data_IF_212766492957
#
_entry.id   IF_212766492957
#
_cell.length_a   1.000
_cell.length_b   1.000
_cell.length_c   1.000
_cell.angle_alpha   90.00
_cell.angle_beta   90.00
_cell.angle_gamma   90.00
#
_symmetry.space_group_name_H-M   'P 1'
#
loop_
_entity.id
_entity.type
_entity.pdbx_description
1 polymer ?
#
# COMPACT_ATOMS: atom_id res chain seq x y z
N UNK A 1 11.92 10.71 26.00
CA UNK A 1 11.14 12.29 25.56
C UNK A 1 11.77 12.19 23.83
N UNK A 2 10.67 11.47 22.72
CA UNK A 2 10.80 11.73 21.77
C UNK A 2 10.25 13.27 21.12
N UNK A 3 11.89 13.83 20.77
CA UNK A 3 11.32 15.64 20.33
C UNK A 3 11.03 14.94 19.20
N UNK A 4 9.71 16.14 18.91
CA UNK A 4 8.74 16.55 18.20
C UNK A 4 9.82 16.79 16.86
N UNK A 5 9.42 16.54 15.78
CA UNK A 5 10.17 17.04 14.32
C UNK A 5 8.96 17.62 13.73
N UNK A 6 9.27 18.85 13.45
CA UNK A 6 8.48 19.84 12.52
C UNK A 6 9.61 19.29 10.95
N UNK A 7 8.21 19.39 10.12
CA UNK A 7 8.12 18.70 8.46
C UNK A 7 7.43 20.11 7.75
N UNK A 8 7.97 20.53 6.80
CA UNK A 8 7.31 21.60 5.99
C UNK A 8 6.76 20.48 5.19
N UNK A 9 5.27 20.49 5.28
CA UNK A 9 4.70 19.99 3.75
C UNK A 9 4.34 20.48 2.72
N UNK A 10 5.29 20.61 1.75
CA UNK A 10 4.51 21.64 0.22
C UNK A 10 4.00 20.55 -0.70
N UNK A 11 3.16 21.15 -1.44
CA UNK A 11 2.11 20.04 -2.81
C UNK A 11 3.00 19.23 -3.51
N UNK A 12 4.26 19.32 -3.46
CA UNK A 12 5.10 18.27 -4.47
C UNK A 12 5.15 16.94 -3.55
N UNK A 13 5.93 17.41 -1.84
CA UNK A 13 5.76 16.15 -0.84
C UNK A 13 4.65 15.69 -0.51
N UNK A 14 3.50 16.58 -0.83
CA UNK A 14 2.10 15.92 -0.59
C UNK A 14 2.04 14.97 -1.99
N UNK A 15 1.95 15.05 -2.64
CA UNK A 15 1.66 14.25 -3.65
C UNK A 15 2.98 13.33 -4.32
N UNK A 16 4.36 13.40 -4.07
CA UNK A 16 5.10 12.76 -4.20
C UNK A 16 5.69 11.94 -3.71
N UNK A 17 5.27 12.49 -2.13
CA UNK A 17 6.30 12.20 -0.91
C UNK A 17 7.82 12.05 -1.10
N UNK A 18 8.19 11.40 -0.46
CA UNK A 18 10.18 10.93 -0.67
C UNK A 18 10.49 9.85 -1.87
N UNK A 19 9.96 9.14 -2.18
CA UNK A 19 9.55 8.34 -2.94
C UNK A 19 9.56 8.42 -4.86
N UNK A 20 9.19 9.70 -4.92
CA UNK A 20 9.25 10.54 -6.44
C UNK A 20 7.71 10.00 -6.96
N UNK A 21 7.57 10.17 -8.41
CA UNK A 21 6.24 10.51 -9.07
C UNK A 21 5.53 9.06 -8.94
N UNK A 22 4.08 9.33 -8.88
CA UNK A 22 3.16 8.65 -8.81
C UNK A 22 3.17 7.88 -10.26
N UNK A 23 3.82 8.57 -11.41
CA UNK A 23 4.23 7.67 -12.90
C UNK A 23 4.49 6.53 -12.90
N UNK A 24 5.80 6.22 -11.47
CA UNK A 24 5.97 4.94 -11.50
C UNK A 24 5.23 3.81 -11.28
N UNK A 25 3.79 4.21 -10.54
CA UNK A 25 2.62 2.92 -10.72
C UNK A 25 2.57 2.38 -12.37
N UNK A 26 2.25 3.08 -13.38
CA UNK A 26 2.03 2.53 -14.26
C UNK A 26 2.64 1.55 -14.58
N UNK A 27 4.29 0.92 -14.75
CA UNK A 27 4.81 -0.17 -14.84
C UNK A 27 4.20 -1.18 -13.91
N UNK A 28 3.22 -0.71 -12.74
CA UNK A 28 2.91 -2.38 -11.87
C UNK A 28 1.36 -2.06 -12.49
N UNK A 29 0.83 -1.65 -13.19
CA UNK A 29 -0.21 -1.92 -13.87
C UNK A 29 -0.38 -2.45 -15.10
N UNK A 30 0.82 -2.15 -16.18
CA UNK A 30 1.53 -2.59 -17.26
C UNK A 30 1.42 -5.16 -17.03
N UNK A 31 2.39 -4.81 -15.64
CA UNK A 31 2.51 -6.34 -14.87
C UNK A 31 1.60 -7.10 -14.57
N UNK A 32 0.44 -6.17 -14.03
CA UNK A 32 -0.97 -6.46 -13.54
C UNK A 32 -1.49 -6.91 -14.76
N UNK A 33 -1.75 -5.98 -15.61
CA UNK A 33 -2.85 -6.71 -16.89
C UNK A 33 -2.37 -7.86 -17.58
N UNK A 34 -1.28 -7.75 -18.01
CA UNK A 34 -0.35 -9.23 -17.95
C UNK A 34 -0.22 -10.49 -17.67
N UNK A 35 -0.96 -10.25 -16.29
CA UNK A 35 -0.99 -11.33 -15.18
C UNK A 35 -2.70 -11.63 -15.12
N UNK A 36 -3.47 -10.99 -16.01
CA UNK A 36 -5.02 -11.20 -15.79
C UNK A 36 -5.90 -10.19 -15.25
N UNK A 37 -5.34 -9.28 -14.63
CA UNK A 37 -5.89 -8.08 -13.91
C UNK A 37 -6.06 -6.73 -14.52
N UNK A 38 -7.15 -6.52 -15.36
CA UNK A 38 -7.19 -5.32 -15.80
C UNK A 38 -7.95 -4.36 -14.62
N UNK A 39 -7.70 -2.86 -15.08
CA UNK A 39 -8.18 -1.88 -13.57
C UNK A 39 -9.81 -1.81 -14.13
N UNK A 40 -10.34 -2.46 -13.53
CA UNK A 40 -11.89 -1.73 -13.66
C UNK A 40 -12.89 -1.48 -12.38
N UNK A 41 -13.53 -0.56 -12.74
CA UNK A 41 -14.81 0.09 -11.57
C UNK A 41 -14.91 -0.99 -10.84
N UNK A 42 -14.96 -0.73 -9.45
CA UNK A 42 -15.25 -1.46 -8.24
C UNK A 42 -14.01 -2.89 -8.10
N UNK A 43 -12.96 -2.84 -8.56
CA UNK A 43 -11.85 -3.38 -8.44
C UNK A 43 -11.78 -2.91 -6.83
N UNK A 44 -10.66 -4.36 -5.96
CA UNK A 44 -10.48 -3.63 -4.33
C UNK A 44 -8.86 -3.99 -4.82
N UNK A 45 -8.20 -2.70 -4.23
CA UNK A 45 -6.99 -3.01 -4.64
C UNK A 45 -6.16 -2.77 -3.01
N UNK A 46 -5.23 -3.33 -3.06
CA UNK A 46 -4.50 -3.35 -1.51
C UNK A 46 -3.27 -2.86 -1.66
N UNK A 47 -2.66 -1.51 -1.23
CA UNK A 47 -1.18 -1.12 -1.42
C UNK A 47 -0.21 -1.33 -0.07
N UNK A 48 0.46 -1.80 -0.08
CA UNK A 48 1.25 -2.27 1.61
C UNK A 48 2.46 -1.37 1.30
N UNK A 49 3.02 -0.38 1.87
CA UNK A 49 4.06 0.55 2.03
C UNK A 49 3.71 1.36 1.17
N UNK A 50 2.30 2.49 0.52
CA UNK A 50 2.15 3.22 -0.57
C UNK A 50 2.46 4.64 -0.53
N UNK A 51 3.51 5.37 0.88
CA UNK A 51 4.13 6.43 0.88
C UNK A 51 4.17 7.25 0.35
N UNK A 52 3.47 7.61 -0.65
CA UNK A 52 2.08 9.17 -0.99
C UNK A 52 1.07 8.48 -1.77
N UNK A 53 0.23 9.51 -1.44
CA UNK A 53 -1.73 9.31 -1.38
C UNK A 53 -1.87 9.54 -3.55
N UNK A 54 -1.14 10.22 -4.12
CA UNK A 54 -1.04 10.12 -5.53
C UNK A 54 -1.88 9.34 -6.17
N UNK A 55 -0.57 8.14 -6.15
CA UNK A 55 -1.22 6.76 -7.14
C UNK A 55 -2.54 6.48 -6.34
N UNK A 56 -2.47 6.03 -5.58
CA UNK A 56 -3.93 6.00 -4.80
C UNK A 56 -5.37 6.70 -4.94
N UNK A 57 -5.36 7.90 -5.01
CA UNK A 57 -5.75 8.80 -6.21
C UNK A 57 -6.03 8.69 -7.29
N UNK A 58 -5.30 8.55 -7.88
CA UNK A 58 -5.05 8.35 -9.63
C UNK A 58 -6.29 7.06 -9.24
N UNK A 59 -5.49 5.96 -8.75
CA UNK A 59 -6.62 4.41 -9.16
C UNK A 59 -8.01 4.69 -8.90
N UNK A 60 -8.06 5.18 -7.41
CA UNK A 60 -10.06 5.24 -7.02
C UNK A 60 -9.99 6.44 -8.14
N UNK A 61 -9.81 7.60 -8.51
CA UNK A 61 -10.48 8.10 -9.82
C UNK A 61 -11.13 7.59 -10.77
N UNK A 62 -10.00 6.12 -10.91
CA UNK A 62 -10.64 5.86 -12.56
C UNK A 62 -11.37 4.43 -11.81
N UNK A 63 -11.97 4.33 -10.86
CA UNK A 63 -13.44 3.82 -10.23
C UNK A 63 -13.23 2.59 -9.00
N UNK A 64 -11.83 2.40 -8.78
CA UNK A 64 -11.01 1.34 -8.34
C UNK A 64 -11.57 1.96 -6.42
N UNK A 65 -11.73 0.56 -5.36
CA UNK A 65 -11.50 0.88 -4.43
C UNK A 65 -10.27 0.52 -3.64
N UNK A 66 -9.73 1.55 -3.31
CA UNK A 66 -8.10 1.24 -2.72
C UNK A 66 -7.95 1.38 -1.64
N UNK A 67 -7.48 0.25 -0.52
CA UNK A 67 -6.99 0.39 0.61
C UNK A 67 -5.34 0.81 0.57
N UNK A 68 -4.55 1.73 1.32
CA UNK A 68 -3.29 2.29 1.58
C UNK A 68 -3.07 1.76 3.09
N UNK A 69 -1.45 1.32 3.22
CA UNK A 69 -0.94 0.84 4.75
C UNK A 69 -0.62 1.17 4.82
N UNK A 70 0.22 1.64 5.92
CA UNK A 70 2.10 2.09 5.79
C UNK A 70 2.54 2.90 7.57
N UNK A 71 3.61 2.17 7.69
CA UNK A 71 3.91 2.14 9.28
C UNK A 71 4.36 3.59 9.40
N UNK A 72 4.97 4.24 8.18
CA UNK A 72 5.31 5.83 8.70
C UNK A 72 3.76 7.38 9.29
N UNK A 73 4.77 7.73 10.59
CA UNK A 73 3.88 7.98 11.72
C UNK A 73 3.46 9.56 10.98
N UNK A 74 4.06 9.96 10.14
CA UNK A 74 3.69 10.81 9.03
C UNK A 74 2.34 10.79 8.11
N UNK A 75 2.28 10.04 8.10
CA UNK A 75 1.40 9.99 6.76
C UNK A 75 -0.33 9.69 7.38
N UNK A 76 -0.49 9.33 8.50
CA UNK A 76 -1.56 9.50 9.12
C UNK A 76 -2.04 11.28 9.15
N UNK A 77 -0.84 12.10 9.81
CA UNK A 77 -1.15 13.40 9.74
C UNK A 77 -1.32 13.96 8.90
N UNK A 78 -0.25 14.04 7.57
CA UNK A 78 -0.75 14.47 6.21
C UNK A 78 -1.79 14.57 5.40
N UNK A 79 -2.11 12.67 5.90
CA UNK A 79 -3.49 12.83 5.14
C UNK A 79 -4.78 12.46 5.53
N UNK A 80 -4.81 12.61 6.84
CA UNK A 80 -5.94 12.72 7.55
C UNK A 80 -7.43 13.02 6.76
N UNK A 81 -7.83 13.80 5.99
CA UNK A 81 -8.97 13.83 5.46
C UNK A 81 -9.21 13.66 4.09
N UNK A 82 -7.90 12.39 3.51
CA UNK A 82 -7.98 11.87 2.55
C UNK A 82 -8.75 10.46 2.32
N UNK A 83 -9.23 9.28 3.74
CA UNK A 83 -9.50 8.68 3.25
C UNK A 83 -11.62 9.01 2.79
N UNK A 84 -12.09 7.96 2.24
CA UNK A 84 -13.47 8.19 1.42
C UNK A 84 -13.86 8.33 -0.04
N UNK A 85 -14.84 8.76 -0.41
CA UNK A 85 -14.94 9.05 -1.72
C UNK A 85 -13.99 9.70 -2.71
N UNK A 86 -13.59 8.80 -3.79
CA UNK A 86 -12.08 9.99 -4.79
C UNK A 86 -12.73 9.35 -6.26
N UNK A 87 -13.23 10.23 -6.63
CA UNK A 87 -14.16 10.50 -8.26
C UNK A 87 -15.12 9.28 -7.92
N UNK A 88 -15.32 8.06 -9.01
CA UNK A 88 -16.15 6.93 -8.73
C UNK A 88 -15.45 5.87 -8.17
N UNK A 89 -14.54 6.20 -7.34
CA UNK A 89 -13.84 4.81 -6.58
C UNK A 89 -13.84 5.50 -4.85
N UNK A 90 -12.82 4.72 -4.53
CA UNK A 90 -12.68 5.19 -2.71
C UNK A 90 -11.09 4.97 -2.39
N UNK A 91 -11.36 5.34 -1.36
CA UNK A 91 -9.84 5.89 -0.83
C UNK A 91 -9.92 5.30 0.93
N UNK A 92 -9.20 3.90 1.09
CA UNK A 92 -8.63 3.64 2.87
C UNK A 92 -7.39 4.14 3.14
N UNK A 93 -6.72 4.59 3.96
CA UNK A 93 -5.78 5.17 4.57
C UNK A 93 -5.99 4.41 6.10
N UNK A 94 -4.56 3.43 5.64
CA UNK A 94 -4.55 2.77 7.11
C UNK A 94 -3.20 2.80 7.71
N UNK A 95 -2.84 2.70 8.96
CA UNK A 95 -1.61 2.89 9.40
C UNK A 95 -1.24 2.22 10.85
N UNK A 96 0.10 1.24 10.39
CA UNK A 96 0.18 0.42 11.64
C UNK A 96 1.12 -0.74 11.18
N UNK A 97 1.62 -1.99 11.87
CA UNK A 97 2.38 -2.85 11.21
C UNK A 97 1.06 -4.14 10.91
N UNK A 98 1.24 -4.00 9.21
CA UNK A 98 0.20 -4.67 8.66
C UNK A 98 1.58 -6.04 8.68
N UNK A 99 1.02 -7.71 8.67
CA UNK A 99 0.02 -7.94 9.82
C UNK A 99 -0.04 -8.37 11.09
N UNK A 100 1.28 -7.93 11.66
CA UNK A 100 1.57 -7.53 12.76
C UNK A 100 0.01 -7.06 13.92
N UNK A 101 -0.52 -6.53 13.33
CA UNK A 101 -1.51 -6.33 14.45
C UNK A 101 -3.00 -6.17 14.03
N UNK A 102 -3.71 -7.67 14.85
CA UNK A 102 -5.01 -8.25 14.26
C UNK A 102 -6.15 -6.77 14.32
N UNK A 103 -6.32 -5.61 14.34
CA UNK A 103 -7.14 -4.69 14.69
C UNK A 103 -7.27 -4.32 13.02
N UNK A 104 -5.25 -3.90 12.35
CA UNK A 104 -5.14 -3.47 11.18
C UNK A 104 -5.44 -4.26 10.23
N UNK A 105 -5.75 -5.73 10.77
CA UNK A 105 -6.25 -6.85 9.21
C UNK A 105 -7.53 -6.81 9.31
N UNK A 106 -8.41 -6.89 10.24
CA UNK A 106 -9.79 -6.20 10.24
C UNK A 106 -10.05 -5.30 9.67
N UNK A 107 -9.35 -3.97 9.95
CA UNK A 107 -10.12 -3.21 9.37
C UNK A 107 -9.85 -3.12 7.81
N UNK A 108 -8.23 -3.66 7.46
CA UNK A 108 -8.12 -3.80 5.83
C UNK A 108 -9.47 -4.94 5.32
N UNK A 109 -9.56 -5.82 5.46
CA UNK A 109 -10.73 -6.75 5.23
C UNK A 109 -9.86 -7.65 4.02
N UNK A 110 -10.77 -8.41 3.56
CA UNK A 110 -10.18 -9.50 3.05
C UNK A 110 -11.09 -9.44 1.13
N UNK A 111 -10.96 -10.19 0.66
CA UNK A 111 -11.53 -9.41 -1.33
C UNK A 111 -10.81 -8.70 -2.29
N UNK A 112 -9.59 -8.76 -1.91
CA UNK A 112 -9.13 -7.84 -2.83
C UNK A 112 -8.51 -8.31 -4.39
N UNK A 113 -8.86 -7.78 -5.35
CA UNK A 113 -8.74 -7.89 -6.52
C UNK A 113 -6.94 -7.96 -7.12
N UNK A 114 -6.24 -7.29 -6.49
CA UNK A 114 -5.33 -6.75 -6.38
C UNK A 114 -4.08 -6.66 -5.11
N UNK A 115 -2.84 -7.12 -4.41
CA UNK A 115 -1.81 -6.30 -3.99
C UNK A 115 -1.06 -5.89 -4.30
N UNK A 116 -0.44 -4.93 -4.16
CA UNK A 116 0.52 -3.94 -4.40
C UNK A 116 1.68 -3.88 -3.40
N UNK A 117 3.15 -3.84 -3.72
CA UNK A 117 4.17 -4.22 -2.59
C UNK A 117 5.26 -3.25 -3.80
N UNK A 118 5.32 -1.93 -3.67
CA UNK A 118 6.67 -1.33 -4.47
C UNK A 118 7.57 -1.58 -3.44
N UNK A 119 8.92 -1.87 -3.69
CA UNK A 119 10.22 -1.62 -3.13
C UNK A 119 10.33 -1.89 -1.29
N UNK A 120 9.23 -2.68 -0.42
CA UNK A 120 8.57 -3.29 0.36
C UNK A 120 9.26 -4.74 0.90
N UNK A 121 9.18 -5.67 -0.59
CA UNK A 121 9.49 -6.74 -0.17
C UNK A 121 11.03 -7.52 -0.77
N UNK A 122 11.01 -8.98 -1.26
CA UNK A 122 12.83 -9.34 -1.13
C UNK A 122 13.88 -8.50 -2.50
N UNK A 123 14.87 -7.91 -1.40
CA UNK A 123 15.62 -6.62 -1.57
C UNK A 123 15.23 -5.40 -1.28
N UNK A 124 14.13 -5.58 -0.92
CA UNK A 124 13.30 -4.02 -0.12
C UNK A 124 13.82 -3.77 1.35
N UNK A 125 12.35 -3.02 1.92
CA UNK A 125 12.85 -2.30 2.64
C UNK A 125 12.46 -3.52 3.88
N UNK A 126 12.02 -4.65 3.50
CA UNK A 126 11.53 -5.79 5.03
C UNK A 126 13.15 -6.28 4.75
N UNK A 127 13.54 -6.91 3.91
CA UNK A 127 15.35 -7.36 3.56
C UNK A 127 15.79 -6.71 3.08
N UNK A 128 16.70 -5.52 3.72
CA UNK A 128 17.43 -4.90 2.63
C UNK A 128 18.25 -5.52 2.01
N UNK A 129 18.94 -5.23 0.60
CA UNK A 129 20.22 -5.94 -0.11
C UNK A 129 21.51 -5.47 0.56
N UNK A 130 21.46 -4.16 0.99
CA UNK A 130 22.54 -3.04 1.28
C UNK A 130 23.03 -3.69 2.72
N UNK A 131 24.47 -3.53 2.85
CA UNK A 131 24.92 -3.63 4.04
C UNK A 131 25.73 -2.44 4.56
N UNK A 132 25.69 -2.27 5.66
CA UNK A 132 24.25 -2.49 6.55
C UNK A 132 23.49 -1.07 5.79
N UNK A 133 22.30 -1.54 6.34
CA UNK A 133 20.83 -1.37 6.33
C UNK A 133 20.92 0.48 7.41
N UNK A 134 20.30 1.10 6.38
CA UNK A 134 20.21 2.40 7.12
C UNK A 134 19.05 1.68 8.21
N UNK A 135 18.60 2.12 9.53
CA UNK A 135 17.51 1.77 9.88
C UNK A 135 16.09 2.63 9.99
N UNK A 136 16.41 3.87 9.32
CA UNK A 136 15.22 4.29 8.42
C UNK A 136 14.41 3.66 7.20
N UNK A 137 14.74 2.49 6.83
CA UNK A 137 14.44 1.83 5.17
C UNK A 137 14.55 0.84 5.92
N UNK A 138 14.34 0.26 6.94
CA UNK A 138 14.20 -1.05 7.76
C UNK A 138 12.94 -1.28 7.94
N UNK A 139 11.77 -1.60 7.33
CA UNK A 139 10.56 -2.21 7.80
C UNK A 139 10.59 -3.17 8.68
N UNK A 140 10.19 -3.56 10.24
CA UNK A 140 9.88 -4.53 10.67
C UNK A 140 8.92 -5.26 10.59
N UNK A 141 8.33 -6.33 10.12
CA UNK A 141 7.12 -6.54 9.84
C UNK A 141 6.44 -7.13 11.26
N UNK A 142 7.29 -7.67 12.39
CA UNK A 142 6.31 -7.84 13.52
C UNK A 142 6.41 -9.97 13.68
N UNK A 143 6.02 -10.44 12.27
CA UNK A 143 5.91 -11.69 12.17
C UNK A 143 6.78 -12.45 11.19
N UNK A 144 6.66 -13.51 11.44
CA UNK A 144 7.11 -14.29 10.09
C UNK A 144 7.16 -14.31 9.35
N UNK A 145 7.70 -14.41 7.89
CA UNK A 145 7.83 -14.01 6.30
C UNK A 145 6.27 -15.18 6.24
N UNK A 146 6.28 -16.31 6.55
CA UNK A 146 5.51 -17.06 6.35
C UNK A 146 3.84 -16.44 6.99
N UNK A 147 3.75 -16.52 7.94
CA UNK A 147 2.63 -15.55 8.33
C UNK A 147 1.83 -14.32 7.74
N UNK A 148 3.22 -13.40 7.26
CA UNK A 148 3.22 -12.24 6.29
C UNK A 148 2.50 -12.85 4.81
N UNK A 149 3.33 -14.02 4.23
CA UNK A 149 2.80 -14.62 3.16
C UNK A 149 1.40 -14.75 3.08
N UNK A 150 1.36 -15.84 4.21
CA UNK A 150 -0.60 -16.57 4.71
C UNK A 150 -1.48 -15.07 4.26
N UNK A 151 -0.92 -14.48 5.22
CA UNK A 151 -2.42 -13.08 5.67
C UNK A 151 -2.61 -12.54 3.82
N UNK A 152 -1.46 -11.95 2.71
CA UNK A 152 -1.32 -11.67 1.43
C UNK A 152 -2.31 -12.41 0.83
N UNK A 153 -1.93 -13.79 1.05
CA UNK A 153 -2.99 -14.97 0.04
C UNK A 153 -4.54 -14.69 0.78
N UNK A 154 -4.84 -14.91 1.68
CA UNK A 154 -6.36 -14.82 2.51
C UNK A 154 -6.48 -13.49 2.24
N UNK A 155 -6.00 -12.62 1.99
CA UNK A 155 -6.78 -11.97 1.46
C UNK A 155 -7.33 -10.99 0.13
N UNK A 156 -7.00 -12.19 -0.72
CA UNK A 156 -7.13 -11.82 -2.19
C UNK A 156 -8.27 -12.55 -2.38
N UNK A 157 -9.15 -12.19 -3.54
CA UNK A 157 -9.91 -13.22 -3.50
C UNK A 157 -9.62 -14.33 -4.87
N UNK A 158 -10.05 -15.66 -4.63
CA UNK A 158 -9.81 -16.93 -4.81
C UNK A 158 -11.12 -16.35 -6.23
N UNK A 159 -10.84 -16.42 -7.61
CA UNK A 159 -11.49 -16.73 -8.59
C UNK A 159 -11.49 -18.42 -9.09
N UNK A 160 -12.50 -19.20 -8.44
CA UNK A 160 -12.60 -20.97 -8.40
C UNK A 160 -13.19 -20.99 -9.88
N UNK A 161 -12.68 -20.42 -11.15
CA UNK A 161 -13.28 -20.59 -12.40
C UNK A 161 -12.67 -21.16 -13.42
N UNK A 162 -11.44 -21.90 -13.29
CA UNK A 162 -10.46 -22.78 -14.18
C UNK A 162 -10.58 -23.74 -13.86
N UNK A 163 -11.67 -24.39 -13.86
CA UNK A 163 -12.45 -25.81 -14.08
C UNK A 163 -13.58 -26.44 -14.65
N UNK A 164 -13.59 -26.07 -15.79
CA UNK A 164 -14.70 -25.92 -17.08
C UNK A 164 -13.61 -26.60 -18.23
#
# INVERSE_FOLDING_TARGET
MSGQREVLVDESFFYAGRYGSPLTYGRVLDLAEKHGFAPSAGARVFDFGYGSIGHLRMLAQSGLQVTGVDVDELLPVMYEKCSGPCGSGSVLLLNGRFPAEEELVQKAGTGYDLFLSKNTLKRGYIHPAREPASPRHVIRLGVSDEKYLQQVFEMLRFFWDFCG
#
